data_IF_840746318860
#
_entry.id   IF_840746318860
#
_cell.length_a   1.000
_cell.length_b   1.000
_cell.length_c   1.000
_cell.angle_alpha   90.00
_cell.angle_beta   90.00
_cell.angle_gamma   90.00
#
_symmetry.space_group_name_H-M   'P 1'
#
loop_
_entity.id
_entity.type
_entity.pdbx_description
1 polymer ?
#
# COMPACT_ATOMS: atom_id res chain seq x y z
N UNK A 1 -17.25 12.13 -24.40
CA UNK A 1 -16.32 13.50 -24.56
C UNK A 1 -15.79 14.20 -22.79
N UNK A 2 -14.75 14.10 -22.72
CA UNK A 2 -14.18 14.80 -21.29
C UNK A 2 -13.56 15.50 -21.80
N UNK A 3 -14.15 16.74 -21.44
CA UNK A 3 -13.69 18.32 -21.54
C UNK A 3 -12.31 18.95 -20.90
N UNK A 4 -11.40 17.46 -20.05
CA UNK A 4 -10.59 18.00 -18.80
C UNK A 4 -10.96 18.87 -18.09
N UNK A 5 -12.02 19.77 -17.99
CA UNK A 5 -12.61 20.56 -17.04
C UNK A 5 -12.68 20.12 -15.74
N UNK A 6 -11.51 20.76 -14.71
CA UNK A 6 -11.92 20.82 -13.09
C UNK A 6 -12.57 21.80 -12.50
N UNK A 7 -14.03 21.84 -12.89
CA UNK A 7 -14.42 23.31 -11.96
C UNK A 7 -14.83 23.17 -10.47
N UNK A 8 -14.23 22.08 -9.71
CA UNK A 8 -14.87 21.74 -8.27
C UNK A 8 -13.19 21.65 -8.17
N UNK A 9 -13.31 22.82 -7.12
CA UNK A 9 -12.01 23.52 -6.46
C UNK A 9 -11.98 23.30 -4.92
N UNK A 10 -11.26 22.42 -4.54
CA UNK A 10 -11.27 22.39 -2.80
C UNK A 10 -10.62 23.98 -1.89
N UNK A 11 -11.04 24.55 -1.65
CA UNK A 11 -10.52 25.20 -0.59
C UNK A 11 -9.91 25.22 0.59
N UNK A 12 -9.39 24.34 0.68
CA UNK A 12 -8.23 23.61 1.17
C UNK A 12 -7.29 23.85 0.91
N UNK A 13 -6.85 23.36 -0.67
CA UNK A 13 -5.76 22.96 -0.95
C UNK A 13 -5.65 22.84 -2.78
N UNK A 14 -4.78 23.32 -3.10
CA UNK A 14 -4.69 23.32 -4.55
C UNK A 14 -5.43 22.46 -5.89
N UNK A 15 -6.12 21.06 -4.99
CA UNK A 15 -6.47 20.29 -6.28
C UNK A 15 -7.96 20.66 -5.83
N UNK A 16 -8.21 20.21 -7.40
CA UNK A 16 -9.69 20.87 -8.43
C UNK A 16 -10.07 19.14 -9.14
N UNK A 17 -11.25 18.74 -8.85
CA UNK A 17 -11.93 17.68 -9.87
C UNK A 17 -12.83 18.27 -10.94
N UNK A 18 -13.25 17.27 -11.43
CA UNK A 18 -14.25 16.90 -12.80
C UNK A 18 -15.54 16.99 -12.29
N UNK A 19 -15.85 16.30 -11.23
CA UNK A 19 -17.41 16.39 -10.65
C UNK A 19 -17.43 17.09 -9.00
N UNK A 20 -18.63 16.97 -8.57
CA UNK A 20 -18.67 17.45 -7.35
C UNK A 20 -18.09 16.53 -6.31
N UNK A 21 -19.13 15.08 -6.41
CA UNK A 21 -18.84 13.70 -5.80
C UNK A 21 -16.98 13.82 -5.24
N UNK A 22 -16.38 13.79 -6.23
CA UNK A 22 -15.10 13.55 -6.06
C UNK A 22 -14.48 14.41 -4.89
N UNK A 23 -14.97 15.96 -5.15
CA UNK A 23 -14.34 16.82 -4.40
C UNK A 23 -14.86 16.66 -2.65
N UNK A 24 -16.09 16.38 -3.05
CA UNK A 24 -16.90 15.94 -1.39
C UNK A 24 -15.90 14.67 -0.95
N UNK A 25 -15.66 13.66 -1.32
CA UNK A 25 -14.67 12.99 -1.05
C UNK A 25 -13.17 13.14 -0.70
N UNK A 26 -12.94 14.06 -1.13
CA UNK A 26 -11.16 14.82 -1.24
C UNK A 26 -11.69 15.47 -0.18
N UNK A 27 -12.66 16.20 0.23
CA UNK A 27 -12.80 17.00 1.65
C UNK A 27 -12.72 16.22 2.67
N UNK A 28 -12.97 14.80 2.57
CA UNK A 28 -12.87 14.06 4.07
C UNK A 28 -11.50 14.03 3.88
N UNK A 29 -10.87 13.59 3.11
CA UNK A 29 -9.58 13.63 3.44
C UNK A 29 -8.48 14.86 4.30
N UNK A 30 -9.06 16.06 4.11
CA UNK A 30 -8.93 17.18 5.33
C UNK A 30 -9.50 16.85 7.09
N UNK A 31 -10.91 16.87 6.64
CA UNK A 31 -11.60 16.25 7.84
C UNK A 31 -11.46 15.69 8.74
N UNK A 32 -11.26 14.56 7.88
CA UNK A 32 -10.87 12.80 8.56
C UNK A 32 -12.26 12.64 8.61
N UNK A 33 -13.65 12.68 7.93
CA UNK A 33 -14.77 12.24 7.98
C UNK A 33 -14.57 10.75 7.37
N UNK A 34 -15.29 9.72 8.03
CA UNK A 34 -15.27 8.55 7.46
C UNK A 34 -16.58 7.96 8.11
N UNK A 35 -17.70 8.26 6.95
CA UNK A 35 -19.46 7.50 7.25
C UNK A 35 -18.91 5.99 7.14
N UNK A 36 -18.24 5.39 6.40
CA UNK A 36 -18.72 4.27 5.86
C UNK A 36 -18.20 3.34 6.84
N UNK A 37 -18.60 3.07 7.52
CA UNK A 37 -18.24 1.70 9.08
C UNK A 37 -18.16 0.06 8.61
N UNK A 38 -17.45 -0.48 8.97
CA UNK A 38 -17.18 -1.89 9.03
C UNK A 38 -17.95 -2.52 10.29
N UNK A 39 -19.14 -3.44 9.79
CA UNK A 39 -20.09 -3.89 10.92
C UNK A 39 -18.70 -4.64 11.82
N UNK A 40 -18.28 -5.73 10.78
CA UNK A 40 -17.38 -6.88 11.34
C UNK A 40 -15.91 -6.33 12.29
N UNK A 41 -15.51 -5.16 12.01
CA UNK A 41 -14.21 -4.84 12.68
C UNK A 41 -14.45 -3.31 13.07
N UNK A 42 -15.60 -2.59 12.76
CA UNK A 42 -15.28 -1.25 13.39
C UNK A 42 -14.63 0.20 12.48
N UNK A 43 -14.07 -0.47 11.95
CA UNK A 43 -12.97 0.50 11.20
C UNK A 43 -13.90 1.15 10.26
N UNK A 44 -13.56 2.22 10.00
CA UNK A 44 -14.37 3.59 9.27
C UNK A 44 -13.54 4.20 8.11
N UNK A 45 -14.31 4.23 6.50
CA UNK A 45 -13.55 4.78 5.81
C UNK A 45 -14.21 5.71 5.25
N UNK A 46 -13.49 6.82 4.32
CA UNK A 46 -13.80 7.70 3.68
C UNK A 46 -14.84 7.60 2.53
N UNK A 47 -14.25 6.25 1.78
CA UNK A 47 -15.62 6.01 0.23
C UNK A 47 -15.94 4.52 0.69
N UNK A 48 -17.19 4.23 0.27
CA UNK A 48 -17.33 3.19 -0.24
C UNK A 48 -17.09 1.99 -0.57
N UNK A 49 -16.52 2.50 -1.94
CA UNK A 49 -15.48 1.53 -2.47
C UNK A 49 -14.60 0.93 -1.45
N UNK A 50 -14.24 1.92 -0.72
CA UNK A 50 -12.77 1.42 0.12
C UNK A 50 -13.45 0.42 0.90
N UNK A 51 -14.74 0.38 1.81
CA UNK A 51 -15.21 -0.33 2.58
C UNK A 51 -15.67 -1.87 1.91
N UNK A 52 -16.14 -1.44 0.39
CA UNK A 52 -16.75 -2.74 0.11
C UNK A 52 -14.76 -3.31 -0.30
N UNK A 53 -14.38 -2.82 -0.34
CA UNK A 53 -12.55 -3.60 -0.78
C UNK A 53 -12.22 -4.27 0.58
N UNK A 54 -12.33 -3.57 1.81
CA UNK A 54 -12.38 -3.60 3.22
C UNK A 54 -12.72 -5.10 3.25
N UNK A 55 -14.21 -5.00 3.09
CA UNK A 55 -15.05 -6.43 3.39
C UNK A 55 -14.52 -7.74 2.81
N UNK A 56 -13.89 -7.90 1.96
CA UNK A 56 -13.31 -9.21 0.84
C UNK A 56 -11.79 -9.36 1.78
N UNK A 57 -11.62 -8.46 3.08
CA UNK A 57 -10.24 -9.12 3.92
C UNK A 57 -10.95 -9.91 5.45
N UNK A 58 -12.42 -9.66 5.55
CA UNK A 58 -13.20 -10.89 6.01
C UNK A 58 -13.82 -12.22 5.40
N UNK A 59 -14.66 -11.51 3.90
CA UNK A 59 -15.10 -12.67 3.67
C UNK A 59 -13.95 -13.62 2.89
N UNK A 60 -13.10 -13.37 2.41
CA UNK A 60 -12.14 -13.48 1.99
C UNK A 60 -12.54 -13.80 0.33
N UNK A 61 -13.55 -13.02 0.07
CA UNK A 61 -13.80 -12.75 -1.38
C UNK A 61 -12.75 -12.58 -2.39
N UNK A 62 -12.42 -13.00 -3.27
CA UNK A 62 -11.30 -12.79 -4.68
C UNK A 62 -11.61 -13.06 -6.17
N UNK A 63 -12.63 -11.82 -6.02
CA UNK A 63 -13.68 -11.72 -7.50
C UNK A 63 -11.82 -11.67 -9.02
N UNK A 64 -10.73 -11.25 -8.94
CA UNK A 64 -9.94 -10.84 -9.47
C UNK A 64 -9.11 -12.05 -9.72
N UNK A 65 -9.34 -13.16 -10.57
CA UNK A 65 -8.41 -14.12 -11.40
C UNK A 65 -6.97 -13.72 -12.17
N UNK A 66 -6.02 -14.60 -11.92
CA UNK A 66 -5.57 -14.45 -13.05
C UNK A 66 -5.31 -15.30 -14.22
N UNK A 67 -5.46 -15.47 -15.15
CA UNK A 67 -5.92 -16.21 -16.16
C UNK A 67 -4.23 -17.48 -16.36
N UNK A 68 -3.25 -16.78 -16.33
CA UNK A 68 -2.19 -17.17 -16.55
C UNK A 68 -1.36 -18.64 -15.29
N UNK A 69 -2.34 -18.17 -13.95
CA UNK A 69 -1.30 -19.51 -13.21
C UNK A 69 -2.73 -19.10 -12.07
N UNK A 70 -3.78 -18.83 -12.30
CA UNK A 70 -5.42 -19.27 -11.90
C UNK A 70 -5.58 -18.74 -10.17
N UNK A 71 -4.17 -17.98 -9.68
CA UNK A 71 -4.37 -17.33 -9.13
C UNK A 71 -5.07 -16.06 -8.27
N UNK A 72 -6.22 -15.90 -7.35
CA UNK A 72 -7.24 -15.43 -7.15
C UNK A 72 -6.67 -13.72 -6.57
N UNK A 73 -7.55 -12.75 -6.58
CA UNK A 73 -7.11 -11.33 -5.70
C UNK A 73 -8.29 -10.67 -5.34
N UNK A 74 -8.56 -9.52 -4.40
CA UNK A 74 -9.33 -9.76 -3.94
C UNK A 74 -9.50 -7.88 -4.01
N UNK A 75 -8.19 -7.17 -4.70
CA UNK A 75 -8.60 -6.04 -6.17
C UNK A 75 -7.91 -6.39 -7.35
N UNK A 76 -8.55 -5.23 -8.68
CA UNK A 76 -7.98 -5.43 -9.69
C UNK A 76 -6.69 -4.98 -9.47
N UNK A 77 -5.90 -3.78 -8.72
CA UNK A 77 -4.66 -3.51 -8.79
C UNK A 77 -3.49 -4.56 -8.10
N UNK A 78 -4.24 -5.54 -7.42
CA UNK A 78 -3.20 -6.20 -7.11
C UNK A 78 -3.06 -7.62 -8.14
N UNK A 79 -3.96 -7.76 -8.79
CA UNK A 79 -4.26 -8.57 -10.22
C UNK A 79 -3.14 -8.25 -10.99
N UNK A 80 -3.39 -6.65 -11.55
CA UNK A 80 -2.56 -6.17 -12.42
C UNK A 80 -1.24 -6.05 -12.00
N UNK A 81 -1.16 -5.78 -10.91
CA UNK A 81 0.38 -5.94 -10.14
C UNK A 81 1.06 -6.75 -10.40
N UNK A 82 0.41 -7.98 -9.84
CA UNK A 82 0.47 -9.69 -10.07
C UNK A 82 0.87 -10.25 -11.69
N UNK A 83 -0.05 -9.90 -13.04
CA UNK A 83 0.54 -10.02 -13.79
C UNK A 83 1.83 -9.45 -14.23
N UNK A 84 2.16 -8.67 -13.96
CA UNK A 84 3.66 -8.04 -14.48
C UNK A 84 4.99 -9.07 -13.85
N UNK A 85 4.84 -9.56 -12.70
CA UNK A 85 5.55 -11.20 -12.56
C UNK A 85 5.53 -12.06 -13.76
N UNK A 86 4.26 -12.49 -14.37
CA UNK A 86 4.47 -13.17 -15.77
C UNK A 86 4.84 -12.45 -17.02
N UNK A 87 4.61 -11.72 -16.96
CA UNK A 87 5.44 -10.69 -18.73
C UNK A 87 6.37 -9.87 -17.52
N UNK A 88 7.14 -10.00 -16.87
CA UNK A 88 8.35 -9.28 -17.03
C UNK A 88 8.75 -7.58 -16.54
N UNK A 89 7.13 -7.23 -17.19
CA UNK A 89 6.75 -5.60 -17.43
C UNK A 89 7.63 -4.94 -15.76
N UNK A 90 8.23 -3.79 -16.37
CA UNK A 90 8.99 -3.24 -15.47
C UNK A 90 8.59 -1.35 -15.71
N UNK A 91 7.41 -0.97 -15.60
CA UNK A 91 7.10 0.32 -15.94
C UNK A 91 7.94 1.63 -14.71
N UNK A 92 8.44 1.21 -13.71
CA UNK A 92 8.86 2.10 -12.75
C UNK A 92 10.46 1.75 -12.95
N UNK A 93 10.73 2.96 -13.59
CA UNK A 93 12.36 3.50 -14.17
C UNK A 93 13.43 4.32 -12.86
N UNK A 94 14.33 3.60 -12.48
CA UNK A 94 14.74 4.87 -11.90
C UNK A 94 15.71 5.74 -12.56
N UNK A 95 15.73 6.95 -11.99
CA UNK A 95 16.53 8.21 -13.06
C UNK A 95 17.90 8.07 -13.09
N UNK A 96 18.52 7.78 -11.62
CA UNK A 96 20.00 7.55 -11.03
C UNK A 96 20.51 6.51 -11.62
N UNK A 97 19.73 5.61 -12.09
CA UNK A 97 20.73 4.31 -12.69
C UNK A 97 19.99 3.77 -13.40
N UNK A 98 20.11 2.39 -14.34
CA UNK A 98 19.18 1.68 -15.09
C UNK A 98 18.28 0.64 -14.60
N UNK A 99 18.05 0.40 -13.25
CA UNK A 99 17.44 -0.23 -12.89
C UNK A 99 15.64 -0.29 -13.08
N UNK A 100 15.04 -0.84 -13.54
CA UNK A 100 13.49 -1.09 -13.33
C UNK A 100 12.88 -1.77 -12.40
N UNK A 101 11.56 -1.16 -11.85
CA UNK A 101 10.80 -2.19 -10.76
C UNK A 101 9.36 -2.54 -11.74
N UNK A 102 8.83 -3.03 -11.35
CA UNK A 102 7.24 -4.25 -11.35
C UNK A 102 6.37 -3.14 -10.74
N UNK A 103 6.69 -2.52 -9.37
CA UNK A 103 5.97 -1.49 -8.39
C UNK A 103 6.95 -0.03 -8.05
N UNK A 104 5.82 0.63 -8.02
CA UNK A 104 6.47 1.98 -7.53
C UNK A 104 6.72 2.30 -6.05
N UNK A 105 6.31 1.47 -5.14
CA UNK A 105 6.79 1.83 -3.86
C UNK A 105 8.57 0.78 -3.78
N UNK A 106 8.68 -0.60 -4.71
CA UNK A 106 10.00 -0.76 -4.68
C UNK A 106 10.78 -0.03 -5.66
N UNK A 107 10.68 1.45 -6.22
CA UNK A 107 11.21 1.95 -7.19
C UNK A 107 11.72 3.01 -5.91
N UNK A 108 10.75 3.33 -5.29
CA UNK A 108 10.29 4.48 -3.98
C UNK A 108 11.68 4.04 -2.97
N UNK A 109 11.77 2.76 -2.50
CA UNK A 109 12.72 1.54 -1.48
C UNK A 109 14.30 1.88 -2.15
N UNK A 110 14.05 2.00 -3.59
CA UNK A 110 15.39 1.67 -4.23
C UNK A 110 16.61 2.87 -4.21
N UNK A 111 15.36 4.11 -4.54
CA UNK A 111 15.96 5.69 -4.16
C UNK A 111 16.67 5.63 -3.46
N UNK A 112 16.34 5.23 -2.04
CA UNK A 112 16.70 5.67 -1.07
C UNK A 112 18.16 4.93 -0.72
N UNK A 113 18.20 4.13 -1.52
CA UNK A 113 20.24 3.58 -1.65
C UNK A 113 20.58 4.74 -2.22
N UNK A 114 20.23 5.25 -3.39
CA UNK A 114 21.29 6.21 -4.00
C UNK A 114 21.28 7.69 -2.82
N UNK A 115 20.12 8.32 -2.21
CA UNK A 115 19.76 9.04 -1.63
C UNK A 115 20.62 9.28 0.05
N UNK A 116 20.96 7.81 0.29
CA UNK A 116 21.01 6.92 2.24
C UNK A 116 20.00 7.46 3.04
N UNK A 117 18.77 7.65 2.46
CA UNK A 117 17.70 8.22 3.32
C UNK A 117 17.02 6.84 3.94
N UNK A 118 16.70 7.06 5.46
CA UNK A 118 16.48 5.90 6.48
C UNK A 118 15.60 6.79 7.48
N UNK A 119 14.23 6.91 6.53
CA UNK A 119 12.98 7.05 7.76
C UNK A 119 12.49 6.82 8.85
N UNK A 120 13.01 5.13 9.01
CA UNK A 120 12.64 4.78 9.86
C UNK A 120 14.01 4.25 11.10
N UNK A 121 13.45 4.99 12.33
CA UNK A 121 14.00 4.74 13.20
C UNK A 121 13.76 4.01 14.33
N UNK A 122 14.94 3.51 15.02
CA UNK A 122 14.84 2.69 15.97
C UNK A 122 15.06 3.43 17.60
N UNK A 123 13.93 3.66 17.98
CA UNK A 123 13.59 4.28 19.27
C UNK A 123 14.37 3.86 20.66
N UNK A 124 14.86 2.04 20.63
CA UNK A 124 15.59 2.04 21.77
C UNK A 124 17.11 1.84 21.66
N UNK A 125 17.58 2.08 20.07
CA UNK A 125 19.01 2.08 19.47
C UNK A 125 19.36 3.58 19.37
N UNK A 126 18.57 4.22 18.37
CA UNK A 126 18.42 5.16 17.15
C UNK A 126 18.69 4.69 16.37
N UNK A 127 18.98 3.14 15.82
CA UNK A 127 19.53 2.99 14.87
C UNK A 127 18.73 3.39 13.51
N UNK A 128 18.79 3.58 12.53
CA UNK A 128 17.79 3.84 11.09
C UNK A 128 18.14 3.28 10.64
N UNK A 129 17.01 3.21 9.70
CA UNK A 129 17.31 1.72 8.24
C UNK A 129 16.22 2.43 7.20
N UNK A 130 16.52 2.25 5.82
CA UNK A 130 15.98 3.01 4.84
C UNK A 130 14.42 1.86 4.08
N UNK A 131 14.09 0.75 5.12
CA UNK A 131 12.62 0.40 4.55
C UNK A 131 12.27 0.04 6.24
N UNK A 132 10.59 -0.35 6.44
CA UNK A 132 10.37 -0.42 7.84
C UNK A 132 10.45 -2.40 8.23
N UNK A 133 10.22 -2.94 7.09
CA UNK A 133 10.36 -4.57 7.68
C UNK A 133 12.07 -4.63 8.10
N UNK A 134 12.78 -3.88 7.99
CA UNK A 134 14.58 -3.90 8.50
C UNK A 134 14.50 -3.68 9.57
N UNK A 135 13.66 -2.14 10.21
CA UNK A 135 13.33 -1.64 11.02
C UNK A 135 12.41 -2.90 12.18
N UNK A 136 11.56 -3.69 11.91
CA UNK A 136 11.21 -4.77 12.29
C UNK A 136 12.06 -5.46 13.04
N UNK A 137 12.32 -6.08 11.45
CA UNK A 137 13.36 -7.39 12.43
C UNK A 137 14.49 -6.74 13.16
N UNK A 138 15.08 -5.39 12.83
CA UNK A 138 15.72 -5.22 14.27
C UNK A 138 15.22 -5.48 15.40
N UNK A 139 13.76 -4.33 15.31
CA UNK A 139 13.10 -4.61 17.08
C UNK A 139 13.38 -5.62 17.16
N UNK A 140 13.26 -6.79 16.72
CA UNK A 140 13.20 -8.33 17.55
C UNK A 140 14.62 -8.45 17.90
N UNK A 141 15.44 -7.70 17.75
CA UNK A 141 16.79 -8.17 18.44
C UNK A 141 17.28 -7.65 19.70
N UNK A 142 16.10 -6.73 19.60
CA UNK A 142 16.12 -6.17 21.43
C UNK A 142 15.04 -6.72 22.14
N UNK A 143 13.54 -7.36 21.39
CA UNK A 143 12.79 -7.99 22.24
C UNK A 143 13.00 -9.38 22.51
N UNK A 144 14.04 -10.02 22.43
CA UNK A 144 14.57 -11.33 21.57
C UNK A 144 13.33 -12.22 21.25
N UNK A 145 12.40 -11.08 20.88
CA UNK A 145 11.26 -12.44 20.07
C UNK A 145 11.48 -13.22 18.78
N UNK A 146 11.06 -14.10 18.87
CA UNK A 146 11.18 -15.57 17.77
C UNK A 146 9.61 -15.78 17.64
N UNK A 147 9.37 -15.57 16.27
CA UNK A 147 7.69 -15.65 15.93
C UNK A 147 7.75 -16.84 15.00
N UNK A 148 8.54 -17.69 15.14
CA UNK A 148 9.21 -18.83 14.09
C UNK A 148 9.25 -20.28 14.71
N UNK A 149 8.33 -20.56 15.16
CA UNK A 149 8.37 -22.05 15.64
C UNK A 149 8.23 -22.89 14.59
N UNK A 150 9.01 -23.99 14.74
CA UNK A 150 9.43 -25.44 14.01
C UNK A 150 9.10 -26.65 14.51
N UNK A 151 7.76 -27.00 13.96
CA UNK A 151 7.20 -28.35 15.08
C UNK A 151 8.28 -29.09 14.91
N UNK A 152 9.13 -29.74 14.14
CA UNK A 152 9.96 -30.83 13.82
C UNK A 152 11.22 -30.34 15.11
N UNK A 153 11.58 -29.62 15.32
CA UNK A 153 12.94 -29.21 15.91
C UNK A 153 12.73 -28.62 17.29
N UNK A 154 11.45 -28.38 17.01
CA UNK A 154 10.82 -27.56 18.62
C UNK A 154 11.83 -26.60 19.21
N UNK A 155 12.17 -25.76 18.11
CA UNK A 155 12.87 -24.53 18.12
C UNK A 155 11.82 -23.33 17.57
N UNK A 156 12.27 -22.30 18.31
CA UNK A 156 11.83 -20.95 17.96
C UNK A 156 12.87 -20.15 17.31
N UNK A 157 12.56 -19.38 16.17
CA UNK A 157 13.47 -18.62 15.20
C UNK A 157 13.43 -17.20 15.58
#
# INVERSE_FOLDING_TARGET
THTGEKPYHCDICVKSFSQSTNLTDHIRTHTGEKPYHCDICGKSFSQSTNLTDHIRTHTGEKPYHCDICGKSFSQSTNLTDHIRTHTGEKPYHCDICVKSFSQSTNLTDHIRTHTGEKPYHCDICGKSFSQSTNLTDHIRTHTGEKPYHCDICVKSF
#
